data_IF_658561564986
#
_entry.id   IF_658561564986
#
_cell.length_a   1.000
_cell.length_b   1.000
_cell.length_c   1.000
_cell.angle_alpha   90.00
_cell.angle_beta   90.00
_cell.angle_gamma   90.00
#
_symmetry.space_group_name_H-M   'P 1'
#
loop_
_entity.id
_entity.type
_entity.pdbx_description
1 polymer ?
#
# COMPACT_ATOMS: atom_id res chain seq x y z
N UNK A 1 5.80 -7.11 4.40
CA UNK A 1 5.70 -8.42 3.21
C UNK A 1 4.88 -9.37 3.25
N UNK A 2 3.30 -9.27 3.19
CA UNK A 2 2.56 -9.96 3.49
C UNK A 2 1.96 -10.69 2.03
N UNK A 3 1.57 -12.21 2.04
CA UNK A 3 0.67 -12.76 1.26
C UNK A 3 -0.85 -12.29 1.51
N UNK A 4 -1.66 -11.79 2.83
CA UNK A 4 -2.81 -11.35 3.32
C UNK A 4 -2.91 -9.86 2.97
N UNK A 5 -3.92 -9.71 1.49
CA UNK A 5 -4.25 -8.35 1.30
C UNK A 5 -4.62 -7.54 2.20
N UNK A 6 -5.95 -7.82 3.78
CA UNK A 6 -6.28 -7.48 4.59
C UNK A 6 -5.12 -6.54 5.24
N UNK A 7 -4.20 -7.38 5.61
CA UNK A 7 -3.02 -6.90 6.59
C UNK A 7 -2.74 -6.09 5.71
N UNK A 8 -1.81 -6.04 4.41
CA UNK A 8 -1.30 -5.17 4.15
C UNK A 8 -2.13 -3.58 3.98
N UNK A 9 -3.43 -3.81 3.78
CA UNK A 9 -4.23 -2.73 3.50
C UNK A 9 -4.09 -2.10 4.83
N UNK A 10 -4.38 -2.57 5.98
CA UNK A 10 -4.02 -2.44 7.41
C UNK A 10 -3.14 -1.50 8.05
N UNK A 11 -1.92 -2.23 6.98
CA UNK A 11 -1.02 -1.81 7.57
C UNK A 11 -0.36 -0.34 7.22
N UNK A 12 -0.88 0.12 6.08
CA UNK A 12 -0.74 1.42 5.25
C UNK A 12 -1.36 2.40 5.88
N UNK A 13 -2.85 1.76 6.11
CA UNK A 13 -3.51 2.64 6.87
C UNK A 13 -2.96 3.24 8.50
N UNK A 14 -2.67 2.24 8.98
CA UNK A 14 -1.82 2.78 10.39
C UNK A 14 -0.65 3.45 10.16
N UNK A 15 -0.04 3.28 9.05
CA UNK A 15 1.59 3.88 8.68
C UNK A 15 0.84 5.35 8.73
N UNK A 16 -0.02 5.65 7.70
CA UNK A 16 -0.63 6.77 7.28
C UNK A 16 -0.99 8.10 8.21
N UNK A 17 -1.33 7.41 9.86
CA UNK A 17 -1.68 7.99 10.37
C UNK A 17 -0.47 8.71 11.15
N UNK A 18 0.63 8.25 10.77
CA UNK A 18 1.76 9.34 10.82
C UNK A 18 2.23 10.29 10.50
N UNK A 19 1.50 10.13 9.11
CA UNK A 19 1.62 11.21 8.07
C UNK A 19 1.65 12.33 8.12
N UNK A 20 1.81 14.04 7.64
CA UNK A 20 0.82 14.78 7.35
C UNK A 20 -0.65 14.86 6.37
N UNK A 21 -1.08 15.69 6.48
CA UNK A 21 -2.49 15.86 5.38
C UNK A 21 -1.47 15.34 3.55
N UNK A 22 -2.25 15.01 2.90
CA UNK A 22 -1.83 14.86 1.76
C UNK A 22 -0.54 13.91 1.20
N UNK A 23 -0.25 13.33 2.66
CA UNK A 23 0.55 11.56 2.45
C UNK A 23 -0.26 10.90 1.23
N UNK A 24 0.54 9.75 0.89
CA UNK A 24 0.00 8.92 0.17
C UNK A 24 0.73 7.50 0.57
N UNK A 25 -0.32 6.71 0.51
CA UNK A 25 0.56 4.94 0.17
C UNK A 25 0.00 4.31 -0.54
N UNK A 26 0.40 3.05 -0.78
CA UNK A 26 0.14 2.15 -2.15
C UNK A 26 0.46 0.63 -1.42
N UNK A 27 -0.50 -0.34 -1.71
CA UNK A 27 -0.53 -1.61 -2.18
C UNK A 27 0.22 -2.48 -2.97
N UNK A 28 1.59 -2.96 -3.15
CA UNK A 28 1.76 -4.19 -4.28
C UNK A 28 1.36 -5.44 -4.01
N UNK A 29 1.16 -5.79 -5.40
CA UNK A 29 1.21 -7.38 -5.79
C UNK A 29 2.34 -7.35 -6.13
N UNK A 30 3.58 -8.25 -5.62
CA UNK A 30 4.41 -8.43 -6.00
C UNK A 30 5.00 -10.15 -6.11
N UNK A 31 5.53 -10.65 -6.89
CA UNK A 31 5.76 -11.53 -6.87
C UNK A 31 8.16 -12.15 -6.60
N UNK A 32 8.30 -12.99 -6.33
CA UNK A 32 10.02 -13.04 -6.37
C UNK A 32 10.13 -13.09 -7.87
N UNK A 33 11.28 -12.93 -7.98
CA UNK A 33 12.25 -13.03 -9.49
C UNK A 33 12.16 -14.45 -9.63
N UNK A 34 11.99 -15.48 -11.18
CA UNK A 34 12.18 -16.34 -10.93
C UNK A 34 13.39 -17.30 -11.29
N UNK A 35 14.50 -16.25 -11.52
CA UNK A 35 15.83 -16.46 -11.80
C UNK A 35 16.49 -16.97 -10.17
N UNK A 36 15.62 -16.88 -9.20
CA UNK A 36 16.44 -17.58 -7.56
C UNK A 36 16.89 -15.77 -6.86
N UNK A 37 16.88 -14.67 -7.77
CA UNK A 37 17.69 -13.58 -7.23
C UNK A 37 16.78 -13.12 -6.03
N UNK A 38 17.12 -12.24 -4.90
CA UNK A 38 15.98 -11.81 -4.20
C UNK A 38 15.41 -10.67 -4.30
N UNK A 39 14.69 -10.52 -5.76
CA UNK A 39 14.46 -9.12 -6.16
C UNK A 39 12.94 -9.79 -6.12
N UNK A 40 12.16 -8.41 -6.45
CA UNK A 40 10.81 -8.57 -6.26
C UNK A 40 10.42 -7.87 -7.80
N UNK A 41 9.34 -8.61 -8.54
CA UNK A 41 8.69 -7.92 -9.68
C UNK A 41 7.38 -7.54 -9.33
N UNK A 42 7.42 -6.24 -9.72
CA UNK A 42 5.77 -5.72 -9.71
C UNK A 42 4.98 -6.45 -10.55
N UNK A 43 3.57 -6.70 -9.75
CA UNK A 43 2.51 -7.22 -11.12
C UNK A 43 1.76 -6.36 -10.92
N UNK A 44 1.19 -5.53 -9.88
CA UNK A 44 0.17 -4.63 -9.92
C UNK A 44 -0.10 -4.26 -8.61
N UNK A 45 -0.94 -2.74 -8.82
CA UNK A 45 -1.28 -1.94 -7.61
C UNK A 45 -2.68 -2.55 -7.27
N UNK A 46 -3.01 -2.99 -6.07
CA UNK A 46 -4.04 -3.62 -5.52
C UNK A 46 -4.68 -2.70 -4.69
N UNK A 47 -4.53 -1.50 -4.49
CA UNK A 47 -4.53 -0.50 -3.32
C UNK A 47 -4.18 0.56 -3.30
N UNK A 48 -4.56 1.90 -3.57
CA UNK A 48 -4.44 3.40 -3.28
C UNK A 48 -4.66 4.03 -2.43
N UNK A 49 -3.97 4.48 -1.26
CA UNK A 49 -4.30 5.21 -0.61
C UNK A 49 -3.82 6.65 -0.40
N UNK A 50 -5.04 7.72 0.43
CA UNK A 50 -4.38 9.05 0.08
C UNK A 50 -4.97 9.78 1.53
N UNK A 51 -4.47 10.83 2.13
CA UNK A 51 -4.57 11.46 3.49
C UNK A 51 -5.31 12.84 2.63
N UNK A 52 -6.60 12.60 2.84
CA UNK A 52 -7.84 14.22 2.41
C UNK A 52 -7.04 15.48 2.91
N UNK A 53 -6.40 16.32 2.17
CA UNK A 53 -5.91 17.65 2.82
C UNK A 53 -6.95 18.56 3.59
N UNK A 54 -8.82 18.11 3.78
CA UNK A 54 -9.65 18.62 3.90
C UNK A 54 -9.88 18.25 5.72
N UNK A 55 -10.37 16.90 5.52
CA UNK A 55 -11.00 16.10 6.80
C UNK A 55 -9.53 15.41 7.05
N UNK A 56 -8.69 15.43 6.65
CA UNK A 56 -7.45 14.67 7.26
C UNK A 56 -7.87 12.66 7.63
N UNK A 57 -8.85 12.26 6.66
CA UNK A 57 -9.25 11.40 6.45
C UNK A 57 -8.52 10.24 5.81
N UNK A 58 -8.33 9.40 5.49
CA UNK A 58 -7.65 8.02 4.55
C UNK A 58 -8.66 7.47 3.39
N UNK A 59 -8.23 7.80 2.47
CA UNK A 59 -9.50 7.51 1.55
C UNK A 59 -8.51 6.37 0.25
N UNK A 60 -9.56 5.57 0.31
CA UNK A 60 -9.21 4.09 -0.26
C UNK A 60 -9.50 3.99 -2.06
N UNK A 61 -8.63 3.71 -3.06
CA UNK A 61 -8.87 3.35 -4.45
C UNK A 61 -8.56 1.91 -4.84
N UNK A 62 -9.34 1.51 -5.48
CA UNK A 62 -9.19 0.32 -6.04
C UNK A 62 -8.81 -0.83 -4.90
N UNK A 63 -9.45 -1.15 -3.39
CA UNK A 63 -9.49 -1.88 -2.63
C UNK A 63 -10.99 -2.88 -2.73
#
# INVERSE_FOLDING_TARGET
MTDDRNAAIRHVHEAMRGFGSGASGEVRRVALAPDGSAAYVDLDIVGEAWRDKGSGAIVWRGA
#
